data_IF_823296091103
#
_entry.id   IF_823296091103
#
_cell.length_a   1.000
_cell.length_b   1.000
_cell.length_c   1.000
_cell.angle_alpha   90.00
_cell.angle_beta   90.00
_cell.angle_gamma   90.00
#
_symmetry.space_group_name_H-M   'P 1'
#
loop_
_entity.id
_entity.type
_entity.pdbx_description
1 polymer ?
#
# COMPACT_ATOMS: atom_id res chain seq x y z
N UNK A 1 -13.74 -3.05 3.65
CA UNK A 1 -12.83 -2.94 5.48
C UNK A 1 -12.08 -3.98 5.29
N UNK A 2 -11.13 -3.37 6.64
CA UNK A 2 -10.36 -4.26 7.12
C UNK A 2 -11.47 -4.57 8.26
N UNK A 3 -11.46 -6.31 8.88
CA UNK A 3 -12.36 -6.72 9.77
C UNK A 3 -11.02 -6.33 10.87
N UNK A 4 -10.76 -5.90 12.17
CA UNK A 4 -10.43 -5.21 13.31
C UNK A 4 -10.81 -6.14 14.39
N UNK A 5 -10.46 -7.47 14.83
CA UNK A 5 -11.31 -7.98 15.75
C UNK A 5 -11.38 -7.72 17.29
N UNK A 6 -10.14 -6.79 17.75
CA UNK A 6 -9.88 -6.23 18.68
C UNK A 6 -10.09 -4.72 19.03
N UNK A 7 -11.12 -4.02 17.92
CA UNK A 7 -11.31 -2.83 18.38
C UNK A 7 -12.29 -2.45 19.45
N UNK A 8 -13.23 -1.92 20.06
CA UNK A 8 -13.96 -1.67 21.47
C UNK A 8 -14.93 -1.33 19.92
N UNK A 9 -16.21 -1.79 20.67
CA UNK A 9 -17.66 -1.62 19.82
C UNK A 9 -17.64 -0.16 19.53
N UNK A 10 -17.42 1.00 20.41
CA UNK A 10 -17.53 2.45 19.89
C UNK A 10 -16.62 2.69 18.95
N UNK A 11 -15.06 2.71 19.35
CA UNK A 11 -14.03 2.77 18.13
C UNK A 11 -14.73 1.97 16.50
N UNK A 12 -15.46 0.85 16.57
CA UNK A 12 -15.79 0.23 15.64
C UNK A 12 -16.55 0.76 14.63
N UNK A 13 -17.75 1.08 15.89
CA UNK A 13 -18.90 1.76 15.15
C UNK A 13 -18.68 3.30 14.11
N UNK A 14 -18.18 3.99 15.15
CA UNK A 14 -17.32 5.33 14.71
C UNK A 14 -16.71 5.10 13.60
N UNK A 15 -15.68 4.47 13.33
CA UNK A 15 -14.89 3.87 12.37
C UNK A 15 -15.47 3.81 11.07
N UNK A 16 -16.63 2.41 10.99
CA UNK A 16 -17.47 1.95 10.38
C UNK A 16 -18.83 3.48 9.42
N UNK A 17 -18.99 4.24 10.02
CA UNK A 17 -19.68 5.07 10.13
C UNK A 17 -19.10 6.28 8.75
N UNK A 18 -17.76 6.78 9.63
CA UNK A 18 -16.81 7.44 8.94
C UNK A 18 -16.73 7.05 7.73
N UNK A 19 -15.95 5.74 7.67
CA UNK A 19 -15.49 5.14 6.31
C UNK A 19 -17.11 5.17 4.97
N UNK A 20 -18.04 4.47 5.76
CA UNK A 20 -19.39 4.75 4.90
C UNK A 20 -19.33 6.23 4.10
N UNK A 21 -18.83 7.10 4.78
CA UNK A 21 -19.04 8.43 4.40
C UNK A 21 -17.72 8.67 3.35
N UNK A 22 -16.57 7.97 3.61
CA UNK A 22 -15.42 8.14 3.02
C UNK A 22 -15.52 7.47 1.63
N UNK A 23 -16.49 6.32 1.69
CA UNK A 23 -16.58 5.75 0.10
C UNK A 23 -17.29 6.33 -0.37
N UNK A 24 -18.78 6.75 0.35
CA UNK A 24 -19.51 7.44 -0.69
C UNK A 24 -18.62 9.16 -1.32
N UNK A 25 -18.57 10.02 -0.10
CA UNK A 25 -17.45 11.30 -1.26
C UNK A 25 -16.27 10.68 -1.88
N UNK A 26 -15.93 9.48 -1.90
CA UNK A 26 -14.59 9.19 -3.11
C UNK A 26 -15.20 8.77 -3.79
N UNK A 27 -16.51 8.23 -4.26
CA UNK A 27 -17.36 7.80 -5.74
C UNK A 27 -17.69 9.34 -5.95
N UNK A 28 -18.36 10.02 -5.09
CA UNK A 28 -19.24 11.53 -5.55
C UNK A 28 -17.52 12.27 -6.45
N UNK A 29 -17.08 12.36 -5.75
CA UNK A 29 -15.53 13.39 -6.03
C UNK A 29 -14.92 12.70 -7.24
N UNK A 30 -14.81 11.36 -7.43
CA UNK A 30 -14.28 11.05 -8.65
C UNK A 30 -14.90 11.08 -10.01
N UNK A 31 -16.40 11.74 -9.75
CA UNK A 31 -17.33 11.99 -11.23
C UNK A 31 -17.03 13.60 -11.37
N UNK A 32 -17.20 13.62 -12.87
CA UNK A 32 -17.25 15.15 -13.33
C UNK A 32 -18.19 15.39 -14.49
N UNK A 33 -18.68 16.24 -14.92
CA UNK A 33 -19.35 16.33 -16.18
C UNK A 33 -19.38 15.48 -17.52
N UNK A 34 -18.21 15.28 -17.74
CA UNK A 34 -18.16 14.06 -19.00
C UNK A 34 -18.33 12.67 -18.38
N UNK A 35 -19.40 12.11 -18.72
CA UNK A 35 -19.52 10.72 -18.49
C UNK A 35 -18.49 9.51 -18.59
N UNK A 36 -17.75 9.87 -19.69
CA UNK A 36 -16.90 8.70 -19.77
C UNK A 36 -15.76 8.76 -18.78
N UNK A 37 -15.40 9.98 -18.79
CA UNK A 37 -14.67 10.62 -17.25
C UNK A 37 -14.64 9.67 -15.79
N UNK A 38 -15.77 9.91 -15.81
CA UNK A 38 -16.98 9.05 -14.61
C UNK A 38 -17.09 7.67 -14.81
N UNK A 39 -16.89 7.24 -15.51
CA UNK A 39 -16.75 5.95 -15.71
C UNK A 39 -15.68 5.25 -15.68
N UNK A 40 -14.35 5.66 -16.24
CA UNK A 40 -13.21 5.50 -16.13
C UNK A 40 -12.49 5.66 -14.65
N UNK A 41 -12.80 6.55 -14.39
CA UNK A 41 -12.43 6.87 -12.84
C UNK A 41 -12.98 6.42 -11.50
N UNK A 42 -14.28 5.77 -11.80
CA UNK A 42 -15.13 5.07 -10.84
C UNK A 42 -14.08 3.52 -11.21
N UNK A 43 -14.68 3.05 -11.95
CA UNK A 43 -13.91 1.69 -12.16
C UNK A 43 -12.93 0.69 -11.18
N UNK A 44 -12.07 1.33 -10.58
CA UNK A 44 -11.45 0.71 -9.84
C UNK A 44 -11.85 1.07 -7.98
N UNK A 45 -12.56 2.07 -8.14
CA UNK A 45 -13.27 2.44 -6.64
C UNK A 45 -14.40 1.61 -6.58
N UNK A 46 -15.38 0.89 -7.71
CA UNK A 46 -16.03 0.37 -8.10
C UNK A 46 -16.12 -1.13 -7.52
N UNK A 47 -14.51 -1.76 -7.94
CA UNK A 47 -14.08 -3.23 -8.09
C UNK A 47 -13.72 -3.28 -6.16
N UNK A 48 -13.52 -2.13 -5.75
CA UNK A 48 -13.75 -2.28 -3.95
C UNK A 48 -11.93 -2.26 -3.45
N UNK A 49 -11.52 -2.19 -2.49
CA UNK A 49 -10.56 -2.30 -2.07
C UNK A 49 -10.60 -2.30 -0.57
N UNK A 50 -9.16 -2.48 0.30
CA UNK A 50 -9.62 -3.00 1.48
C UNK A 50 -9.67 -1.49 2.69
N UNK A 51 -9.18 -0.55 1.81
CA UNK A 51 -9.27 1.14 2.21
C UNK A 51 -8.26 1.26 3.50
N UNK A 52 -6.85 0.86 3.72
CA UNK A 52 -6.01 0.92 4.22
C UNK A 52 -5.63 2.25 4.99
N UNK A 53 -5.56 3.10 4.01
CA UNK A 53 -5.00 4.43 4.32
C UNK A 53 -6.30 5.11 4.42
N UNK A 54 -7.24 5.37 3.66
CA UNK A 54 -8.34 6.12 4.81
C UNK A 54 -8.49 6.09 6.58
N UNK A 55 -8.56 4.33 6.44
CA UNK A 55 -9.03 3.77 7.94
C UNK A 55 -7.98 4.17 8.61
N UNK A 56 -6.38 4.22 8.68
CA UNK A 56 -5.35 5.26 9.04
C UNK A 56 -5.44 6.60 9.44
N UNK A 57 -6.04 6.66 8.01
CA UNK A 57 -6.24 8.99 8.03
C UNK A 57 -7.17 9.15 9.73
N UNK A 58 -8.12 7.87 9.20
CA UNK A 58 -9.28 8.30 10.54
C UNK A 58 -9.13 7.83 11.77
N UNK A 59 -8.44 6.63 11.46
CA UNK A 59 -7.70 6.15 12.87
C UNK A 59 -6.88 7.67 14.22
N UNK A 60 -5.79 7.91 13.27
CA UNK A 60 -4.95 9.25 13.44
C UNK A 60 -5.45 10.15 13.85
N UNK A 61 -6.72 10.52 13.35
CA UNK A 61 -7.63 11.57 13.66
C UNK A 61 -8.24 11.97 15.26
N UNK A 62 -8.38 10.40 15.49
CA UNK A 62 -8.54 10.41 17.21
C UNK A 62 -7.66 10.53 18.40
N UNK A 63 -6.73 11.37 17.96
CA UNK A 63 -5.91 11.43 18.46
C UNK A 63 -5.67 13.83 18.78
N UNK A 64 -6.99 14.19 18.10
CA UNK A 64 -6.84 15.65 18.55
C UNK A 64 -8.68 15.49 18.00
N UNK A 65 -9.55 16.25 17.61
CA UNK A 65 -10.88 16.34 16.79
C UNK A 65 -11.21 15.76 16.19
N UNK A 66 -11.81 14.14 15.68
CA UNK A 66 -12.12 13.93 14.93
C UNK A 66 -13.08 13.84 14.37
N UNK A 67 -13.93 15.22 14.42
CA UNK A 67 -15.56 15.56 14.18
C UNK A 67 -15.17 16.54 12.98
N UNK A 68 -13.87 17.30 13.10
CA UNK A 68 -13.58 18.18 11.75
C UNK A 68 -13.76 17.85 10.09
N UNK A 69 -14.92 18.24 9.47
CA UNK A 69 -14.70 17.98 7.88
C UNK A 69 -13.61 17.77 6.81
N UNK A 70 -12.36 18.55 7.11
CA UNK A 70 -11.16 18.41 6.83
C UNK A 70 -10.70 16.77 6.80
N UNK A 71 -11.00 16.09 7.85
CA UNK A 71 -10.70 14.62 7.69
C UNK A 71 -11.39 13.96 6.97
N UNK A 72 -12.41 14.15 6.77
CA UNK A 72 -13.31 12.87 6.26
C UNK A 72 -12.19 13.70 4.32
N UNK A 73 -12.69 14.57 3.78
CA UNK A 73 -11.88 15.56 2.63
C UNK A 73 -10.01 14.33 2.75
N UNK A 74 -9.51 14.62 3.67
CA UNK A 74 -7.93 14.45 3.89
C UNK A 74 -7.73 12.86 3.50
N UNK A 75 -9.03 12.01 3.96
CA UNK A 75 -9.03 10.15 4.07
C UNK A 75 -9.23 10.01 2.04
N UNK A 76 -9.92 10.88 1.61
CA UNK A 76 -10.53 10.75 0.42
C UNK A 76 -9.09 11.34 -0.51
N UNK A 77 -8.29 11.90 -0.35
CA UNK A 77 -6.97 13.12 -1.16
C UNK A 77 -6.55 11.75 -1.19
N UNK A 78 -5.92 10.99 0.23
CA UNK A 78 -4.58 9.67 0.17
C UNK A 78 -5.63 8.67 -0.44
N UNK A 79 -6.60 8.47 -0.91
CA UNK A 79 -7.16 6.88 -1.22
C UNK A 79 -7.58 7.59 -3.11
N UNK A 80 -7.59 8.87 -3.33
CA UNK A 80 -7.46 9.31 -4.73
C UNK A 80 -6.13 9.20 -5.61
N UNK A 81 -5.38 9.44 -4.42
CA UNK A 81 -3.76 9.64 -4.76
C UNK A 81 -3.56 8.29 -5.39
N UNK A 82 -3.47 7.72 -4.04
CA UNK A 82 -3.62 5.61 -4.10
C UNK A 82 -3.84 5.58 -5.34
N UNK A 83 -5.07 5.72 -5.57
CA UNK A 83 -6.16 5.17 -7.18
C UNK A 83 -5.33 5.35 -8.22
N UNK A 84 -4.97 6.77 -8.15
CA UNK A 84 -4.35 7.30 -9.46
C UNK A 84 -3.10 6.48 -9.95
N UNK A 85 -2.26 6.28 -8.63
CA UNK A 85 -0.95 5.35 -8.94
C UNK A 85 -1.27 4.16 -9.21
N UNK A 86 -2.41 3.80 -8.90
CA UNK A 86 -2.53 2.27 -9.50
C UNK A 86 -2.95 2.44 -10.55
N UNK A 87 -3.33 3.21 -11.55
CA UNK A 87 -3.99 3.64 -12.90
C UNK A 87 -2.43 3.24 -13.74
N UNK A 88 -1.77 3.88 -13.32
CA UNK A 88 -0.18 4.42 -14.03
C UNK A 88 0.66 2.91 -13.87
N UNK A 89 0.48 2.49 -12.54
CA UNK A 89 1.34 1.22 -12.44
C UNK A 89 0.43 0.31 -13.04
N UNK A 90 -0.76 -0.25 -13.61
CA UNK A 90 -1.19 -0.96 -14.26
C UNK A 90 -0.80 -0.93 -15.82
N UNK A 91 -0.13 0.80 -16.62
CA UNK A 91 0.34 0.46 -17.50
C UNK A 91 1.99 0.32 -17.63
N UNK A 92 2.35 0.72 -16.85
CA UNK A 92 3.87 0.32 -16.53
C UNK A 92 4.12 -1.32 -16.34
N UNK A 93 3.37 -1.97 -15.50
CA UNK A 93 3.32 -3.28 -15.55
C UNK A 93 2.95 -4.21 -16.40
N UNK A 94 2.31 -3.50 -17.02
CA UNK A 94 0.94 -3.83 -18.37
C UNK A 94 0.21 -5.11 -17.74
N UNK A 95 -0.13 -4.99 -16.27
CA UNK A 95 -1.26 -5.35 -15.80
C UNK A 95 -2.11 -5.67 -16.72
N UNK A 96 -2.55 -6.97 -16.46
CA UNK A 96 -4.37 -7.27 -17.10
C UNK A 96 -5.25 -7.40 -16.37
N UNK A 97 -5.17 -7.34 -14.75
CA UNK A 97 -6.20 -7.52 -13.95
C UNK A 97 -5.95 -6.24 -12.81
N UNK A 98 -6.93 -6.03 -12.29
CA UNK A 98 -6.13 -5.11 -10.98
C UNK A 98 -7.59 -5.13 -10.42
N UNK A 99 -7.23 -5.47 -8.82
CA UNK A 99 -8.80 -6.25 -8.08
C UNK A 99 -9.86 -7.25 -8.47
N UNK A 100 -9.24 -8.30 -9.14
CA UNK A 100 -10.18 -9.01 -9.93
C UNK A 100 -11.04 -8.60 -11.39
N UNK A 101 -11.15 -7.14 -11.96
CA UNK A 101 -11.07 -6.83 -12.67
C UNK A 101 -10.39 -6.77 -13.61
N UNK A 102 -10.56 -6.38 -14.51
CA UNK A 102 -9.67 -5.62 -15.88
C UNK A 102 -9.10 -4.31 -15.49
N UNK A 103 -7.73 -4.66 -16.25
CA UNK A 103 -7.38 -3.22 -15.89
C UNK A 103 -7.86 -1.82 -16.76
N UNK A 104 -7.87 -0.80 -16.36
CA UNK A 104 -8.22 0.24 -17.01
C UNK A 104 -7.45 0.18 -18.56
N UNK A 105 -5.90 -0.28 -18.46
CA UNK A 105 -4.75 0.14 -19.41
C UNK A 105 -5.55 -1.52 -21.06
N UNK A 106 -6.14 -2.53 -19.91
CA UNK A 106 -6.53 -3.87 -20.41
C UNK A 106 -8.13 -3.41 -21.21
N UNK A 107 -8.83 -2.79 -20.32
CA UNK A 107 -10.22 -2.76 -20.95
C UNK A 107 -10.09 -1.17 -21.94
N UNK A 108 -9.71 -0.21 -21.60
CA UNK A 108 -9.56 0.98 -22.18
C UNK A 108 -8.20 1.60 -23.19
N UNK A 109 -6.92 0.90 -22.89
CA UNK A 109 -5.95 0.86 -23.68
C UNK A 109 -5.23 2.41 -22.34
N UNK A 110 -3.25 2.22 -22.79
CA UNK A 110 -2.77 3.03 -22.03
C UNK A 110 -3.01 4.50 -22.28
N UNK A 111 -3.26 5.11 -22.84
CA UNK A 111 -3.73 6.10 -23.06
C UNK A 111 -5.04 6.63 -22.02
N UNK A 112 -5.93 5.84 -21.94
CA UNK A 112 -7.18 6.40 -21.30
C UNK A 112 -7.00 6.04 -19.54
N UNK A 113 -6.46 4.63 -19.64
CA UNK A 113 -5.37 4.34 -18.05
C UNK A 113 -4.45 5.56 -17.17
N UNK A 114 -4.06 6.32 -18.22
CA UNK A 114 -2.86 7.52 -17.88
C UNK A 114 -3.62 8.49 -17.43
N UNK A 115 -4.76 8.81 -18.71
CA UNK A 115 -5.46 10.44 -18.09
C UNK A 115 -6.21 10.08 -17.54
N UNK A 116 -7.02 8.60 -17.07
CA UNK A 116 -7.52 8.82 -15.83
C UNK A 116 -7.10 8.86 -14.35
N UNK A 117 -5.85 7.82 -14.66
CA UNK A 117 -4.70 9.02 -13.12
C UNK A 117 -4.54 10.40 -13.26
N UNK A 118 -4.03 10.71 -14.14
CA UNK A 118 -4.20 12.34 -14.22
C UNK A 118 -5.28 12.99 -13.53
N UNK A 119 -6.45 12.90 -14.15
CA UNK A 119 -7.56 13.06 -13.95
C UNK A 119 -8.24 12.67 -12.30
N UNK A 120 -7.76 12.15 -11.52
CA UNK A 120 -8.19 11.44 -10.02
C UNK A 120 -6.87 12.34 -9.40
N UNK A 121 -5.73 12.58 -10.14
CA UNK A 121 -4.53 13.77 -9.16
C UNK A 121 -4.95 15.08 -9.68
N UNK A 122 -6.27 15.26 -10.58
CA UNK A 122 -6.61 16.85 -10.41
C UNK A 122 -7.70 16.89 -9.50
N UNK A 123 -8.48 15.79 -8.88
CA UNK A 123 -9.87 15.29 -8.10
C UNK A 123 -8.90 15.73 -6.56
N UNK A 124 -7.72 15.05 -6.33
CA UNK A 124 -7.17 15.22 -5.45
C UNK A 124 -6.71 16.43 -5.05
N UNK A 125 -6.15 16.96 -6.04
CA UNK A 125 -5.73 18.71 -5.78
C UNK A 125 -6.80 19.31 -5.55
N UNK A 126 -7.88 19.10 -5.79
CA UNK A 126 -8.99 20.22 -5.82
C UNK A 126 -9.47 20.31 -4.27
N UNK A 127 -9.55 18.70 -3.81
CA UNK A 127 -10.19 18.83 -2.43
C UNK A 127 -8.76 19.30 -1.50
N UNK A 128 -7.64 19.19 -1.70
CA UNK A 128 -6.10 19.24 -0.54
C UNK A 128 -6.15 20.70 -0.76
N UNK A 129 -7.19 21.46 -1.73
CA UNK A 129 -6.56 23.25 -1.93
C UNK A 129 -7.22 23.64 -0.53
N UNK A 130 -8.50 22.82 0.02
CA UNK A 130 -9.53 23.02 0.95
C UNK A 130 -9.13 22.72 2.07
N UNK A 131 -7.69 21.72 2.05
CA UNK A 131 -7.28 21.48 3.60
C UNK A 131 -6.06 22.00 3.82
N UNK A 132 -5.96 23.37 3.11
CA UNK A 132 -4.53 24.60 3.43
C UNK A 132 -3.37 24.31 2.91
N UNK A 133 -2.26 25.49 2.92
CA UNK A 133 -1.35 25.33 2.28
C UNK A 133 0.13 24.17 2.85
N UNK A 134 0.07 23.55 3.91
CA UNK A 134 0.74 22.90 4.54
C UNK A 134 0.41 21.67 4.44
N UNK A 135 -1.21 21.57 4.03
CA UNK A 135 -0.97 19.83 3.43
C UNK A 135 -0.89 19.55 2.39
N UNK A 136 -1.05 20.71 1.37
CA UNK A 136 -0.26 20.70 -0.19
C UNK A 136 0.69 20.79 -0.43
N UNK A 137 1.82 21.56 0.77
CA UNK A 137 2.98 20.79 0.99
C UNK A 137 3.37 19.29 1.31
N UNK A 138 2.60 18.82 2.18
CA UNK A 138 2.77 17.60 2.63
C UNK A 138 2.84 16.45 1.43
N UNK A 139 1.44 16.81 0.55
CA UNK A 139 1.01 15.72 -0.54
C UNK A 139 2.36 15.89 -1.26
N UNK A 140 2.52 17.19 -1.90
CA UNK A 140 3.76 17.25 -2.99
C UNK A 140 5.29 16.43 -2.43
N UNK A 141 5.92 16.74 -1.05
CA UNK A 141 6.48 16.16 -0.78
C UNK A 141 6.76 14.47 -0.50
N UNK A 142 5.39 14.72 -0.39
CA UNK A 142 5.15 12.64 -0.12
C UNK A 142 5.19 12.21 -2.04
N UNK A 143 4.43 12.41 -2.52
CA UNK A 143 4.16 12.32 -4.13
C UNK A 143 5.41 12.56 -4.80
N UNK A 144 6.45 13.40 -4.46
CA UNK A 144 7.55 13.33 -5.16
C UNK A 144 8.62 11.96 -4.14
N UNK A 145 8.25 11.78 -3.04
CA UNK A 145 9.39 10.16 -2.21
C UNK A 145 8.73 9.19 -3.44
N UNK A 146 6.83 9.27 -3.34
CA UNK A 146 6.97 7.70 -4.04
C UNK A 146 6.77 7.84 -5.47
N UNK A 147 7.26 8.55 -6.37
CA UNK A 147 7.40 8.70 -8.04
C UNK A 147 9.16 8.20 -7.93
N UNK A 148 9.89 9.07 -6.69
CA UNK A 148 11.51 8.32 -6.59
C UNK A 148 11.62 7.61 -6.71
N UNK A 149 10.52 6.70 -5.42
CA UNK A 149 10.62 5.24 -5.02
C UNK A 149 10.04 4.57 -6.42
N UNK A 150 9.15 4.60 -6.97
CA UNK A 150 8.81 4.11 -8.44
C UNK A 150 10.27 4.38 -9.80
N UNK A 151 10.65 4.99 -9.71
CA UNK A 151 11.74 5.46 -10.99
C UNK A 151 13.19 4.68 -10.25
N UNK A 152 13.54 4.13 -8.64
CA UNK A 152 14.52 3.76 -8.06
C UNK A 152 13.93 2.32 -8.39
N UNK A 153 12.67 1.04 -8.53
CA UNK A 153 12.08 0.33 -8.63
C UNK A 153 13.07 -0.16 -10.22
N UNK A 154 12.41 0.76 -10.68
CA UNK A 154 12.38 0.81 -12.39
C UNK A 154 14.14 0.89 -12.93
N UNK A 155 14.59 1.90 -12.61
CA UNK A 155 16.29 1.56 -12.60
C UNK A 155 16.80 0.14 -12.14
N UNK A 156 16.76 -0.07 -11.00
CA UNK A 156 16.89 -1.21 -10.04
C UNK A 156 18.15 -0.69 -9.24
N UNK A 157 19.07 -1.52 -8.55
CA UNK A 157 20.52 -1.23 -7.82
C UNK A 157 21.66 -0.70 -9.08
N UNK A 158 22.71 -0.18 -8.63
CA UNK A 158 23.45 0.41 -9.62
C UNK A 158 24.86 -0.66 -8.99
N UNK A 159 25.34 -0.61 -10.07
CA UNK A 159 26.72 -1.01 -9.21
C UNK A 159 27.23 -2.32 -8.54
N UNK A 160 27.66 -2.39 -7.22
CA UNK A 160 28.02 -3.24 -5.94
C UNK A 160 26.49 -2.53 -5.21
N UNK A 161 25.72 -1.80 -5.21
CA UNK A 161 24.90 -1.53 -4.23
C UNK A 161 23.99 -2.93 -3.53
N UNK A 162 23.81 -2.50 -2.18
CA UNK A 162 23.22 -4.03 -1.51
C UNK A 162 21.36 -4.04 -2.06
N UNK A 163 20.72 -4.97 -3.29
CA UNK A 163 20.48 -5.16 -3.65
C UNK A 163 19.01 -5.38 -2.27
N UNK A 164 19.02 -5.99 -1.32
CA UNK A 164 18.50 -5.81 -0.34
C UNK A 164 17.53 -4.42 -0.06
N UNK A 165 18.75 -3.81 0.85
CA UNK A 165 18.59 -2.45 1.14
C UNK A 165 18.33 -1.39 -0.27
N UNK A 166 17.95 -1.49 -1.38
CA UNK A 166 17.84 -0.96 -2.31
C UNK A 166 16.27 -0.84 -2.43
N UNK A 167 15.78 -2.35 -2.29
CA UNK A 167 14.70 -3.18 -2.57
C UNK A 167 14.10 -2.31 -0.96
N UNK A 168 14.16 -2.64 0.29
CA UNK A 168 13.64 -1.92 1.34
C UNK A 168 13.52 -0.46 1.34
N UNK A 169 14.62 0.59 0.40
CA UNK A 169 14.36 1.64 0.16
C UNK A 169 13.01 2.04 -0.84
N UNK A 170 13.26 1.45 -1.69
CA UNK A 170 11.78 1.32 -2.85
C UNK A 170 10.58 1.33 -2.17
N UNK A 171 10.23 -0.10 -0.91
CA UNK A 171 9.24 -0.08 -0.30
C UNK A 171 8.86 1.27 0.72
N UNK A 172 10.11 1.53 0.88
CA UNK A 172 10.20 3.06 1.74
C UNK A 172 9.39 4.00 1.11
N UNK A 173 10.21 4.28 0.25
CA UNK A 173 9.99 5.75 -0.82
C UNK A 173 8.39 5.62 -1.22
N UNK A 174 7.98 4.43 -1.74
CA UNK A 174 6.82 3.97 -2.78
C UNK A 174 5.72 3.74 -2.08
N UNK A 175 5.69 2.92 -1.08
CA UNK A 175 4.72 2.76 -0.28
C UNK A 175 5.10 3.01 1.38
N UNK A 176 5.66 3.68 2.37
CA UNK A 176 5.92 3.56 3.56
C UNK A 176 5.71 5.20 3.19
N UNK A 177 6.06 5.92 2.47
CA UNK A 177 5.45 7.15 2.73
C UNK A 177 4.09 8.23 2.26
N UNK A 178 3.51 7.14 1.82
CA UNK A 178 2.01 7.36 1.49
C UNK A 178 1.29 7.24 2.97
N UNK A 179 1.26 5.83 3.68
CA UNK A 179 1.35 5.83 4.87
C UNK A 179 1.43 6.35 5.90
N UNK A 180 2.60 6.91 6.29
CA UNK A 180 3.05 8.53 6.64
C UNK A 180 2.13 9.87 6.60
N UNK A 181 1.86 9.83 5.24
CA UNK A 181 1.11 11.05 4.84
C UNK A 181 -0.27 10.79 5.28
N UNK A 182 -0.97 9.58 5.63
CA UNK A 182 -2.34 9.05 5.88
C UNK A 182 -2.46 9.57 7.68
N UNK A 183 -1.40 9.29 8.34
CA UNK A 183 -0.85 9.46 9.62
C UNK A 183 -1.05 10.96 10.31
N UNK A 184 0.10 11.83 9.23
CA UNK A 184 0.18 12.87 9.06
C UNK A 184 -1.25 13.57 8.71
N UNK A 185 -2.12 13.71 7.96
CA UNK A 185 -3.32 14.10 7.50
C UNK A 185 -4.15 13.95 8.89
N UNK A 186 -4.39 12.82 9.50
CA UNK A 186 -5.08 12.73 10.57
C UNK A 186 -4.66 13.39 11.50
N UNK A 187 -3.76 13.09 12.16
CA UNK A 187 -3.34 13.91 13.11
C UNK A 187 -2.81 15.49 13.34
N UNK A 188 -2.61 15.95 12.02
CA UNK A 188 -2.44 17.35 12.08
C UNK A 188 -3.18 17.80 11.48
N UNK A 189 -4.34 17.88 10.91
CA UNK A 189 -6.08 17.98 10.12
C UNK A 189 -6.84 18.14 11.43
N UNK A 190 -6.66 17.37 12.79
CA UNK A 190 -7.82 16.85 13.92
C UNK A 190 -6.91 17.81 14.90
N UNK A 191 -5.83 18.31 15.15
CA UNK A 191 -5.44 19.64 15.84
C UNK A 191 -4.63 18.72 17.13
N UNK A 192 -4.14 17.46 16.59
CA UNK A 192 -3.33 16.76 17.50
C UNK A 192 -1.93 17.18 18.00
N UNK A 193 -1.01 16.81 19.11
CA UNK A 193 0.13 17.55 19.49
C UNK A 193 1.19 17.20 18.74
N UNK A 194 2.12 17.57 17.80
CA UNK A 194 2.96 17.77 17.23
C UNK A 194 3.57 16.43 17.33
N UNK A 195 4.41 16.25 18.53
CA UNK A 195 5.31 14.80 18.63
C UNK A 195 4.15 13.75 18.91
N UNK A 196 3.03 13.78 19.48
CA UNK A 196 2.14 12.64 18.84
C UNK A 196 1.95 12.16 17.17
N UNK A 197 1.38 13.33 16.39
CA UNK A 197 1.88 13.50 14.75
C UNK A 197 3.00 12.70 14.13
N UNK A 198 4.22 13.22 14.79
CA UNK A 198 5.17 12.97 14.78
C UNK A 198 5.75 11.37 14.78
N UNK A 199 5.07 11.27 15.99
CA UNK A 199 5.07 9.46 16.20
C UNK A 199 4.11 8.35 15.13
N UNK A 200 3.21 9.08 15.31
CA UNK A 200 1.76 8.55 14.25
C UNK A 200 2.66 7.87 13.01
N UNK A 201 3.30 9.37 12.47
CA UNK A 201 4.01 9.24 11.22
C UNK A 201 4.98 8.33 10.83
N UNK A 202 6.18 8.12 11.74
CA UNK A 202 7.10 7.27 11.71
C UNK A 202 6.49 5.68 12.02
N UNK A 203 5.52 5.81 13.05
CA UNK A 203 4.84 4.33 13.38
C UNK A 203 3.92 3.65 11.58
N UNK A 204 3.39 4.70 11.03
CA UNK A 204 2.84 4.57 9.86
C UNK A 204 3.72 4.19 8.99
N UNK A 205 4.66 4.83 8.56
CA UNK A 205 6.29 4.50 7.68
C UNK A 205 6.86 2.81 8.00
N UNK A 206 6.61 2.79 9.17
CA UNK A 206 7.37 1.30 9.30
C UNK A 206 6.03 0.25 9.21
N UNK A 207 5.09 0.43 9.19
CA UNK A 207 3.48 -0.30 9.64
C UNK A 207 3.51 -0.67 7.33
N UNK A 208 3.80 0.48 7.16
CA UNK A 208 3.67 0.73 5.22
C UNK A 208 4.90 -0.27 4.76
N UNK A 209 5.99 -0.07 5.30
CA UNK A 209 6.86 -1.13 4.98
C UNK A 209 6.35 -2.70 5.10
N UNK A 210 6.26 -2.75 6.45
CA UNK A 210 5.91 -4.23 7.23
C UNK A 210 4.67 -4.99 6.49
N UNK A 211 3.35 -3.79 5.60
CA UNK A 211 2.50 -4.21 4.58
C UNK A 211 2.72 -4.56 3.15
N UNK A 212 3.86 -4.04 2.71
CA UNK A 212 4.41 -4.74 1.71
C UNK A 212 5.28 -5.92 1.78
N UNK A 213 5.98 -5.87 2.77
CA UNK A 213 6.99 -7.28 2.94
C UNK A 213 5.72 -8.20 2.83
N UNK A 214 4.86 -7.96 3.71
CA UNK A 214 3.58 -9.57 4.04
C UNK A 214 2.79 -9.44 2.48
N UNK A 215 2.63 -8.62 1.34
CA UNK A 215 2.28 -8.76 0.43
C UNK A 215 2.83 -9.46 -0.18
N UNK A 216 4.52 -9.39 -0.40
CA UNK A 216 5.29 -10.24 -1.28
C UNK A 216 5.32 -11.50 -0.70
N UNK A 217 5.32 -11.82 0.92
CA UNK A 217 5.29 -13.47 1.22
C UNK A 217 3.58 -13.90 0.52
N UNK A 218 2.90 -13.17 1.00
CA UNK A 218 1.24 -14.01 0.42
C UNK A 218 1.73 -14.24 -1.13
N UNK A 219 2.27 -13.62 -2.08
CA UNK A 219 2.49 -13.75 -3.32
C UNK A 219 2.87 -15.37 -3.59
N UNK A 220 3.84 -15.12 -3.03
CA UNK A 220 4.37 -16.65 -2.63
C UNK A 220 4.05 -17.82 -2.49
N UNK A 221 3.25 -17.66 -1.03
CA UNK A 221 2.54 -18.74 -0.05
C UNK A 221 1.14 -18.74 -0.81
N UNK A 222 0.19 -18.04 -1.35
CA UNK A 222 -1.20 -18.39 -0.75
C UNK A 222 -1.14 -19.05 -2.51
N UNK A 223 -2.47 -19.97 -2.07
CA UNK A 223 -2.77 -20.57 -3.15
C UNK A 223 -4.10 -20.36 -3.97
N UNK A 224 -4.15 -19.72 -5.08
CA UNK A 224 -5.68 -19.51 -5.55
C UNK A 224 -6.65 -19.17 -5.21
N UNK A 225 -7.07 -19.91 -4.19
CA UNK A 225 -8.45 -19.90 -3.93
C UNK A 225 -8.56 -19.45 -2.80
N UNK A 226 -6.77 -18.57 -1.81
CA UNK A 226 -7.13 -17.79 -0.37
C UNK A 226 -6.69 -16.07 -0.71
N UNK A 227 -6.01 -15.77 -1.63
CA UNK A 227 -5.69 -14.59 -1.68
C UNK A 227 -7.18 -13.44 -2.62
N UNK A 228 -7.29 -14.19 -3.46
CA UNK A 228 -8.12 -13.54 -4.72
C UNK A 228 -7.41 -12.81 -5.91
N UNK A 229 -5.80 -13.35 -5.85
CA UNK A 229 -4.75 -12.85 -6.81
C UNK A 229 -4.33 -14.02 -7.57
N UNK A 230 -3.46 -14.16 -8.44
CA UNK A 230 -3.03 -14.91 -9.09
C UNK A 230 -1.29 -15.38 -8.04
N UNK A 231 -1.28 -16.54 -7.78
CA UNK A 231 0.08 -16.61 -7.15
C UNK A 231 1.06 -16.44 -8.23
N UNK A 232 2.29 -15.77 -7.57
CA UNK A 232 3.65 -15.52 -8.59
C UNK A 232 3.58 -14.40 -9.53
N UNK A 233 2.98 -13.37 -9.36
CA UNK A 233 2.16 -11.96 -10.22
C UNK A 233 4.01 -12.10 -9.91
N UNK A 234 4.26 -11.09 -9.17
CA UNK A 234 5.99 -10.39 -9.33
C UNK A 234 6.48 -11.17 -9.84
N UNK A 235 6.58 -12.76 -10.00
CA UNK A 235 7.69 -13.50 -10.58
C UNK A 235 7.17 -13.33 -11.84
N UNK A 236 6.14 -13.56 -12.78
CA UNK A 236 5.49 -13.29 -14.18
C UNK A 236 5.95 -11.97 -14.47
N UNK A 237 5.93 -10.42 -13.68
CA UNK A 237 6.78 -9.07 -13.90
C UNK A 237 8.01 -9.04 -13.62
N UNK A 238 8.95 -10.35 -12.99
CA UNK A 238 10.20 -9.72 -12.94
C UNK A 238 10.92 -9.28 -11.96
N UNK A 239 9.82 -8.41 -11.10
CA UNK A 239 10.04 -8.02 -9.81
C UNK A 239 10.63 -8.40 -9.02
N UNK A 240 11.89 -8.09 -8.45
CA UNK A 240 12.42 -8.64 -7.35
C UNK A 240 11.70 -7.64 -5.65
N UNK A 241 11.08 -9.21 -5.37
CA UNK A 241 10.51 -9.12 -3.82
C UNK A 241 11.55 -9.93 -2.83
N UNK A 242 11.47 -9.58 -1.44
CA UNK A 242 11.85 -9.54 -0.06
C UNK A 242 12.38 -11.40 -0.55
N UNK A 243 12.04 -12.00 -0.78
CA UNK A 243 11.88 -13.35 -1.13
C UNK A 243 12.93 -14.06 -1.63
N UNK A 244 12.87 -13.30 -3.14
CA UNK A 244 13.50 -13.72 -4.31
C UNK A 244 14.93 -13.04 -3.92
N UNK A 245 15.21 -11.57 -3.39
CA UNK A 245 16.35 -11.45 -3.29
C UNK A 245 17.10 -12.02 -1.46
N UNK A 246 16.36 -12.66 -0.90
CA UNK A 246 17.05 -13.63 -0.11
C UNK A 246 17.54 -14.56 -0.66
N UNK A 247 16.43 -15.30 -1.85
CA UNK A 247 17.37 -16.59 -2.33
C UNK A 247 18.89 -16.26 -3.11
N UNK A 248 19.15 -15.02 -3.78
CA UNK A 248 19.79 -14.49 -4.01
C UNK A 248 21.34 -14.19 -3.58
N UNK A 249 20.89 -13.64 -2.33
CA UNK A 249 21.95 -13.31 -1.37
C UNK A 249 22.42 -15.02 -0.66
N UNK A 250 21.53 -15.94 -0.49
CA UNK A 250 22.25 -17.04 -0.20
C UNK A 250 22.90 -18.05 -0.84
N UNK A 251 22.41 -17.33 -2.20
CA UNK A 251 23.49 -18.01 -3.50
C UNK A 251 23.89 -19.70 -3.22
N UNK A 252 22.84 -20.28 -3.05
CA UNK A 252 23.22 -21.62 -2.91
C UNK A 252 23.10 -22.62 -4.11
N UNK A 253 24.34 -23.50 -4.18
CA UNK A 253 24.40 -24.22 -5.41
C UNK A 253 23.22 -25.10 -6.01
N UNK A 254 22.53 -25.54 -5.01
CA UNK A 254 21.19 -26.33 -5.31
C UNK A 254 20.26 -25.43 -5.66
N UNK A 255 20.21 -23.89 -5.61
CA UNK A 255 19.39 -23.05 -6.02
C UNK A 255 19.88 -22.63 -7.65
N UNK A 256 20.59 -23.08 -8.30
CA UNK A 256 21.09 -22.79 -9.85
C UNK A 256 20.24 -22.29 -10.88
N UNK A 257 18.88 -23.67 -10.57
CA UNK A 257 17.68 -23.26 -11.84
C UNK A 257 17.11 -21.93 -11.21
N UNK A 258 16.34 -22.33 -10.14
CA UNK A 258 15.61 -20.91 -9.30
C UNK A 258 16.85 -19.85 -9.86
N UNK A 259 17.55 -19.63 -8.76
CA UNK A 259 18.08 -18.17 -9.32
C UNK A 259 18.11 -17.85 -11.07
N UNK A 260 18.91 -18.96 -11.55
CA UNK A 260 18.58 -18.77 -13.90
C UNK A 260 17.08 -17.84 -13.75
N UNK A 261 15.72 -18.68 -13.31
CA UNK A 261 14.36 -18.01 -13.02
C UNK A 261 14.26 -16.87 -12.88
N UNK A 262 14.55 -16.69 -11.48
CA UNK A 262 14.90 -14.92 -10.89
C UNK A 262 15.48 -13.99 -11.80
N UNK A 263 15.84 -13.86 -12.51
CA UNK A 263 17.23 -13.18 -13.36
C UNK A 263 16.10 -12.07 -14.38
N UNK A 264 14.89 -12.67 -14.37
CA UNK A 264 14.22 -11.44 -15.41
C UNK A 264 12.18 -12.38 -15.07
N UNK A 265 11.67 -11.78 -15.92
CA UNK A 265 10.58 -12.83 -15.83
C UNK A 265 10.68 -13.57 -16.24
N UNK A 266 9.39 -14.12 -15.75
CA UNK A 266 8.86 -15.84 -15.89
C UNK A 266 7.94 -16.06 -16.97
N UNK A 267 8.04 -16.28 -18.30
CA UNK A 267 6.67 -16.42 -19.01
C UNK A 267 6.27 -17.73 -19.20
N UNK A 268 6.76 -18.64 -18.88
CA UNK A 268 6.35 -20.20 -18.95
C UNK A 268 5.29 -20.42 -17.59
N UNK A 269 4.18 -20.77 -17.52
CA UNK A 269 3.48 -21.47 -16.29
C UNK A 269 3.83 -22.52 -15.76
N UNK A 270 4.47 -23.49 -16.19
CA UNK A 270 5.54 -24.55 -15.65
C UNK A 270 6.79 -24.09 -14.76
N UNK A 271 7.99 -23.19 -15.18
CA UNK A 271 8.27 -22.62 -14.46
C UNK A 271 7.91 -21.50 -13.55
N UNK A 272 6.50 -20.71 -13.87
CA UNK A 272 6.26 -20.13 -12.68
C UNK A 272 6.17 -21.21 -11.53
N UNK A 273 5.27 -22.15 -11.61
CA UNK A 273 4.29 -23.34 -10.64
C UNK A 273 5.88 -23.74 -9.73
N UNK A 274 7.17 -24.23 -11.08
CA UNK A 274 8.41 -24.80 -10.17
C UNK A 274 9.25 -23.76 -9.43
N UNK A 275 9.03 -22.25 -9.60
CA UNK A 275 9.93 -21.23 -9.12
C UNK A 275 8.81 -20.58 -7.38
N UNK A 276 7.58 -21.50 -7.83
CA UNK A 276 6.55 -21.14 -6.64
C UNK A 276 7.32 -22.05 -5.40
N UNK A 277 6.59 -23.71 -6.12
CA UNK A 277 7.33 -24.72 -5.50
C UNK A 277 8.28 -24.76 -4.67
N UNK A 278 9.26 -24.07 -5.31
CA UNK A 278 10.87 -24.17 -4.66
C UNK A 278 10.59 -23.11 -3.54
N UNK A 279 10.57 -21.95 -3.90
CA UNK A 279 10.52 -20.79 -3.07
C UNK A 279 9.53 -21.22 -1.47
N UNK A 280 8.78 -21.68 -1.87
CA UNK A 280 7.66 -22.37 -0.62
C UNK A 280 8.35 -23.29 0.36
N UNK A 281 8.93 -24.14 -0.09
CA UNK A 281 10.14 -24.74 0.34
C UNK A 281 11.31 -24.11 0.96
N UNK A 282 11.78 -22.78 0.30
CA UNK A 282 13.30 -22.37 0.53
C UNK A 282 13.21 -21.60 1.96
N UNK A 283 14.55 -21.97 2.75
CA UNK A 283 14.28 -21.13 3.88
C UNK A 283 14.26 -19.42 3.94
N UNK A 284 14.47 -18.68 2.59
CA UNK A 284 14.20 -17.63 2.48
C UNK A 284 12.89 -17.12 2.59
N UNK A 285 12.07 -18.23 2.35
CA UNK A 285 10.63 -17.43 3.00
C UNK A 285 10.45 -17.21 4.29
N UNK A 286 10.91 -18.25 5.38
CA UNK A 286 11.15 -17.99 6.53
C UNK A 286 11.55 -16.93 7.05
N UNK A 287 13.17 -16.28 6.61
CA UNK A 287 13.68 -15.26 6.57
C UNK A 287 12.85 -14.11 6.35
N UNK A 288 12.51 -14.26 5.37
CA UNK A 288 11.30 -13.27 4.80
C UNK A 288 10.40 -12.82 5.77
N UNK A 289 9.57 -13.79 5.94
CA UNK A 289 8.40 -13.97 7.25
C UNK A 289 8.85 -12.76 8.15
N UNK A 290 10.37 -13.59 9.08
CA UNK A 290 10.86 -13.56 10.62
C UNK A 290 11.44 -11.27 9.91
N UNK A 291 11.77 -11.14 8.91
CA UNK A 291 12.13 -9.74 8.43
C UNK A 291 10.68 -8.96 8.55
N UNK A 292 9.68 -9.32 7.97
CA UNK A 292 8.49 -8.77 8.16
C UNK A 292 7.80 -8.56 8.93
N UNK A 293 8.43 -9.35 10.45
CA UNK A 293 7.60 -9.72 11.67
C UNK A 293 8.55 -8.47 12.38
N UNK A 294 9.69 -8.37 12.21
CA UNK A 294 10.30 -7.38 13.13
C UNK A 294 10.11 -6.16 12.50
N UNK A 295 9.69 -5.40 11.43
CA UNK A 295 8.90 -4.51 10.72
C UNK A 295 7.72 -4.16 11.53
N UNK A 296 6.77 -5.31 11.60
CA UNK A 296 5.30 -4.68 12.16
C UNK A 296 5.77 -4.59 14.02
N UNK A 297 6.67 -5.65 14.51
CA UNK A 297 7.09 -5.22 15.99
C UNK A 297 7.39 -3.84 16.11
N UNK A 298 8.41 -3.38 15.15
CA UNK A 298 8.82 -2.56 15.23
C UNK A 298 8.30 -0.91 14.99
N UNK A 299 6.65 -1.04 13.95
CA UNK A 299 5.77 -0.63 14.38
C UNK A 299 5.14 -0.09 15.38
N UNK A 300 5.05 -1.55 16.15
CA UNK A 300 4.30 -1.83 17.47
C UNK A 300 4.70 -1.03 18.66
N UNK A 301 5.91 -0.98 18.63
CA UNK A 301 6.63 -0.63 19.83
C UNK A 301 6.85 0.61 20.21
N UNK A 302 6.74 1.50 18.86
CA UNK A 302 6.35 3.11 18.55
C UNK A 302 5.43 3.50 19.05
N UNK A 303 4.25 2.70 19.36
CA UNK A 303 2.71 2.89 19.76
C UNK A 303 2.97 2.80 21.27
N UNK A 304 3.65 2.26 21.94
CA UNK A 304 3.74 2.68 23.61
C UNK A 304 3.99 4.36 23.91
N UNK A 305 4.42 4.83 23.01
CA UNK A 305 4.47 6.56 23.25
C UNK A 305 3.05 7.18 23.27
N UNK A 306 2.21 6.25 22.93
CA UNK A 306 1.02 7.09 22.42
C UNK A 306 -0.28 6.36 24.12
N UNK A 307 -0.82 7.31 24.04
CA UNK A 307 -2.21 7.20 25.08
C UNK A 307 -3.02 5.69 25.14
N UNK A 308 -2.64 4.89 26.23
CA UNK A 308 -3.59 3.88 25.87
C UNK A 308 -5.24 4.54 25.54
N UNK A 309 -5.52 3.89 24.10
CA UNK A 309 -7.41 4.37 24.42
C UNK A 309 -7.86 3.55 23.31
N UNK A 310 -8.95 3.15 22.69
CA UNK A 310 -9.72 2.58 21.74
C UNK A 310 -8.66 2.49 20.57
N UNK A 311 -8.43 3.67 20.32
CA UNK A 311 -7.80 4.05 19.09
C UNK A 311 -6.06 3.69 18.75
N UNK A 312 -5.83 3.43 20.08
CA UNK A 312 -3.83 3.01 19.95
C UNK A 312 -4.06 1.08 19.94
N UNK A 313 -5.42 0.61 20.37
CA UNK A 313 -5.79 -0.93 20.85
C UNK A 313 -5.98 -1.21 18.74
N UNK A 314 -7.00 -0.14 18.41
CA UNK A 314 -7.17 -0.49 16.93
C UNK A 314 -5.77 -0.56 16.00
N UNK A 315 -4.86 0.83 16.00
CA UNK A 315 -3.60 0.51 15.53
C UNK A 315 -2.86 -0.71 15.91
N UNK A 316 -2.47 -0.95 17.31
CA UNK A 316 -1.87 -2.48 17.55
C UNK A 316 -2.55 -3.59 16.82
N UNK A 317 -3.81 -3.44 16.82
CA UNK A 317 -4.81 -4.47 15.91
C UNK A 317 -4.45 -4.39 14.21
N UNK A 318 -3.55 -3.53 13.61
CA UNK A 318 -3.74 -3.46 12.25
C UNK A 318 -1.92 -4.58 12.13
N UNK A 319 -1.44 -3.59 12.93
CA UNK A 319 0.25 -4.91 13.75
C UNK A 319 -0.04 -6.13 13.53
N UNK A 320 -1.09 -6.47 13.97
CA UNK A 320 -1.58 -7.97 14.47
C UNK A 320 -2.19 -8.68 12.93
N UNK A 321 -2.91 -8.12 12.60
CA UNK A 321 -3.22 -8.53 11.33
C UNK A 321 -2.47 -8.70 10.06
N UNK A 322 -1.32 -7.45 10.24
CA UNK A 322 -0.11 -7.96 9.10
C UNK A 322 0.27 -9.09 9.50
N UNK A 323 0.71 -9.51 11.30
CA UNK A 323 1.44 -10.41 11.39
C UNK A 323 0.43 -12.07 10.96
N UNK A 324 -0.44 -11.69 11.68
CA UNK A 324 -1.34 -12.85 11.27
C UNK A 324 -1.33 -13.34 9.45
N UNK A 325 -1.30 -12.49 8.45
CA UNK A 325 -1.59 -12.53 7.71
C UNK A 325 0.09 -13.29 6.54
N UNK A 326 0.90 -12.89 7.67
CA UNK A 326 2.28 -13.84 7.42
C UNK A 326 2.77 -14.65 7.96
N UNK A 327 2.00 -15.07 9.29
CA UNK A 327 1.90 -16.57 9.80
C UNK A 327 1.44 -17.56 9.04
#
# INVERSE_FOLDING_TARGET
VVNLPSLSPEVERDLSARMAEVERFLFDHAAGDFPFATETSRHLISAGGKRFRPMLTLLASNYGDPTRETIIKAAVVVELTHLATLYHDDVMDEAPLRRGVESANKRWGNSVAILTGDYLFAKSSLLLADLGPDAVRHQAMTFERLVVGQIMETEGPHGNDDRLAHYIKVVTEKTGSLFGLCARYGGYLSGAKPEIVDLLVRFSEELGIAFQLADDVIDVESSSNQSGKTPGTDLREGVPTLVTLLVEQMARPEDEKLLTLLSGPILDEGDVTFALAALRNHEALGEAKRITMQYAEGARKMLAGLPLNGTTEGLLALCDALVSRSS
#
